data_IF_462535010370
#
_entry.id   IF_462535010370
#
_cell.length_a   1.000
_cell.length_b   1.000
_cell.length_c   1.000
_cell.angle_alpha   90.00
_cell.angle_beta   90.00
_cell.angle_gamma   90.00
#
_symmetry.space_group_name_H-M   'P 1'
#
loop_
_entity.id
_entity.type
_entity.pdbx_description
1 polymer ?
#
# COMPACT_ATOMS: atom_id res chain seq x y z
N UNK A 1 1.07 -19.97 -3.23
CA UNK A 1 -0.31 -19.31 -2.94
C UNK A 1 -0.91 -19.56 -1.46
N UNK A 2 -0.48 -20.70 -0.73
CA UNK A 2 -0.95 -20.55 0.39
C UNK A 2 -0.57 -19.47 1.44
N UNK A 3 1.19 -19.17 1.40
CA UNK A 3 1.63 -18.39 2.15
C UNK A 3 1.67 -16.70 1.88
N UNK A 4 1.04 -16.42 0.52
CA UNK A 4 0.69 -15.40 0.58
C UNK A 4 -0.77 -14.86 1.10
N UNK A 5 -1.09 -15.63 1.21
CA UNK A 5 -3.18 -15.21 2.06
C UNK A 5 -2.87 -15.25 3.58
N UNK A 6 -1.47 -16.14 4.16
CA UNK A 6 -1.32 -15.81 5.42
C UNK A 6 -0.84 -14.31 6.07
N UNK A 7 -0.05 -13.92 4.84
CA UNK A 7 0.44 -12.70 5.25
C UNK A 7 -0.53 -11.47 5.16
N UNK A 8 -1.33 -11.40 3.87
CA UNK A 8 -2.44 -10.59 3.74
C UNK A 8 -3.50 -11.04 5.28
N UNK A 9 -3.93 -11.89 6.00
CA UNK A 9 -4.32 -11.88 6.81
C UNK A 9 -4.01 -10.92 7.87
N UNK A 10 -2.63 -11.27 8.36
CA UNK A 10 -1.85 -11.03 9.28
C UNK A 10 -1.87 -9.21 9.49
N UNK A 11 -1.90 -8.54 8.45
CA UNK A 11 -1.91 -7.39 7.76
C UNK A 11 -3.58 -6.35 7.79
N UNK A 12 -3.78 -7.36 7.66
CA UNK A 12 -6.01 -7.17 8.20
C UNK A 12 -6.17 -6.82 9.41
N UNK A 13 -5.88 -8.20 10.52
CA UNK A 13 -5.32 -8.17 11.17
C UNK A 13 -5.15 -7.06 12.26
N UNK A 14 -3.90 -6.60 11.34
CA UNK A 14 -2.98 -5.39 12.45
C UNK A 14 -3.50 -3.84 12.18
N UNK A 15 -4.41 -3.89 11.05
CA UNK A 15 -5.10 -2.45 10.48
C UNK A 15 -6.34 -2.41 11.56
N UNK A 16 -6.78 -3.85 11.86
CA UNK A 16 -7.67 -3.62 13.15
C UNK A 16 -7.46 -3.09 14.16
N UNK A 17 -6.48 -3.54 14.77
CA UNK A 17 -5.65 -3.34 15.64
C UNK A 17 -5.67 -1.91 16.42
N UNK A 18 -4.73 -1.19 15.12
CA UNK A 18 -4.43 0.16 15.28
C UNK A 18 -6.21 1.18 15.49
N UNK A 19 -7.28 0.72 15.10
CA UNK A 19 -8.16 1.37 14.86
C UNK A 19 -9.08 1.23 16.66
N UNK A 20 -8.63 0.46 17.26
CA UNK A 20 -9.35 -0.04 18.24
C UNK A 20 -8.17 1.14 19.63
N UNK A 21 -6.94 1.87 19.64
CA UNK A 21 -6.21 2.04 20.99
C UNK A 21 -6.75 3.66 20.73
N UNK A 22 -7.97 3.84 21.16
CA UNK A 22 -8.55 5.17 22.21
C UNK A 22 -7.36 5.42 22.94
N UNK A 23 -6.31 6.31 23.51
CA UNK A 23 -6.31 6.72 24.10
C UNK A 23 -6.49 7.56 25.32
N UNK A 24 -6.74 7.58 26.28
CA UNK A 24 -7.84 8.53 27.22
C UNK A 24 -6.56 9.36 27.32
N UNK A 25 -6.12 10.67 27.55
CA UNK A 25 -5.67 11.58 27.83
C UNK A 25 -6.67 12.31 28.71
N UNK A 26 -5.56 12.05 29.83
CA UNK A 26 -6.24 12.87 31.22
C UNK A 26 -5.55 14.37 30.98
N UNK A 27 -6.71 15.47 30.94
CA UNK A 27 -6.22 16.25 31.48
C UNK A 27 -5.27 17.05 32.91
N UNK A 28 -4.20 17.82 32.95
CA UNK A 28 -4.31 18.11 34.08
C UNK A 28 -5.05 18.28 35.09
N UNK A 29 -4.80 18.62 36.32
CA UNK A 29 -5.79 19.65 37.56
C UNK A 29 -5.13 20.82 37.75
N UNK A 30 -6.57 21.31 38.18
CA UNK A 30 -5.85 22.97 38.14
C UNK A 30 -6.32 22.82 39.62
N UNK A 31 -5.93 23.30 41.04
CA UNK A 31 -5.67 22.94 42.32
C UNK A 31 -6.58 24.67 43.07
N UNK A 32 -7.65 24.43 43.09
CA UNK A 32 -7.95 25.39 44.13
C UNK A 32 -8.80 24.95 46.05
N UNK A 33 -8.32 25.26 46.65
CA UNK A 33 -7.88 24.76 48.06
C UNK A 33 -9.38 24.95 48.75
N UNK A 34 -9.75 24.34 49.93
CA UNK A 34 -10.22 24.51 51.17
C UNK A 34 -11.74 23.80 51.58
N UNK A 35 -12.06 22.93 52.17
CA UNK A 35 -12.15 22.38 53.58
C UNK A 35 -13.84 23.04 54.00
N UNK A 36 -14.08 22.45 55.57
CA UNK A 36 -14.20 20.93 55.27
C UNK A 36 -15.38 20.39 55.57
N UNK A 37 -16.03 19.23 55.93
CA UNK A 37 -16.60 18.40 56.92
C UNK A 37 -17.41 17.75 56.82
N UNK A 38 -17.40 16.30 56.95
CA UNK A 38 -18.44 15.85 57.27
C UNK A 38 -19.57 14.89 56.10
N UNK A 39 -19.80 13.70 55.36
CA UNK A 39 -20.49 12.41 55.85
C UNK A 39 -20.04 11.49 55.54
N UNK A 40 -20.08 10.40 55.53
CA UNK A 40 -19.34 8.54 55.06
C UNK A 40 -20.21 8.61 54.39
N UNK A 41 -20.45 7.95 53.10
CA UNK A 41 -20.97 7.33 52.14
C UNK A 41 -20.80 6.45 51.53
N UNK A 42 -20.70 5.13 51.73
CA UNK A 42 -20.28 4.11 51.40
C UNK A 42 -20.23 4.34 49.55
N UNK A 43 -19.44 4.75 48.91
CA UNK A 43 -19.61 4.57 47.53
C UNK A 43 -19.66 2.75 47.30
N UNK A 44 -20.30 2.20 47.05
CA UNK A 44 -20.66 1.03 46.11
C UNK A 44 -19.63 1.52 45.08
N UNK A 45 -19.37 0.50 44.65
CA UNK A 45 -18.33 0.74 43.36
C UNK A 45 -19.17 0.26 42.61
N UNK A 46 -19.20 1.34 41.56
CA UNK A 46 -20.50 1.48 40.46
C UNK A 46 -19.46 0.96 39.09
N UNK A 47 -20.18 -0.14 38.80
CA UNK A 47 -19.16 -0.94 37.92
C UNK A 47 -19.73 0.30 36.84
N UNK A 48 -18.39 0.66 35.84
CA UNK A 48 -18.37 1.65 34.61
C UNK A 48 -18.66 0.69 34.24
N UNK A 49 -20.44 0.95 33.50
CA UNK A 49 -20.66 0.41 32.34
C UNK A 49 -19.74 1.15 31.36
N UNK A 50 -19.55 0.30 29.93
CA UNK A 50 -18.62 0.83 29.22
C UNK A 50 -19.93 1.48 28.34
N UNK A 51 -20.84 3.10 28.66
CA UNK A 51 -20.96 3.52 27.71
C UNK A 51 -21.01 3.68 26.44
N UNK A 52 -21.25 2.90 25.46
CA UNK A 52 -20.89 2.77 24.15
C UNK A 52 -21.24 4.25 23.80
N UNK A 53 -19.98 4.78 23.13
CA UNK A 53 -19.76 5.82 22.51
C UNK A 53 -20.76 5.98 21.37
N UNK A 54 -22.11 7.02 21.79
CA UNK A 54 -22.90 7.24 21.02
C UNK A 54 -22.74 7.83 19.68
N UNK A 55 -21.46 8.54 19.41
CA UNK A 55 -20.90 8.83 18.14
C UNK A 55 -19.93 8.20 17.53
N UNK A 56 -19.54 6.96 17.82
CA UNK A 56 -18.56 5.74 17.46
C UNK A 56 -18.69 5.36 16.49
N UNK A 57 -17.95 4.79 15.63
CA UNK A 57 -18.32 3.58 14.24
C UNK A 57 -19.26 2.77 14.24
N UNK A 58 -19.80 2.17 15.20
CA UNK A 58 -21.17 1.53 15.28
C UNK A 58 -22.14 2.14 15.68
N UNK A 59 -22.44 3.48 15.81
CA UNK A 59 -23.04 4.63 15.74
C UNK A 59 -23.33 5.01 14.10
N UNK A 60 -22.32 4.79 13.78
CA UNK A 60 -22.27 5.63 11.96
C UNK A 60 -22.87 4.61 10.84
N UNK A 61 -22.68 2.95 11.35
CA UNK A 61 -22.87 1.53 10.64
C UNK A 61 -24.49 1.66 11.15
N UNK A 62 -24.84 1.81 12.26
CA UNK A 62 -26.52 1.66 12.98
C UNK A 62 -27.55 2.81 12.04
N UNK A 63 -27.02 3.73 12.27
CA UNK A 63 -27.81 5.48 12.11
C UNK A 63 -27.38 5.50 10.64
N UNK A 64 -26.32 5.75 9.84
CA UNK A 64 -25.97 6.11 8.52
C UNK A 64 -26.56 5.81 7.45
N UNK A 65 -26.43 7.17 6.69
CA UNK A 65 -28.10 6.78 5.76
C UNK A 65 -26.76 5.78 4.71
N UNK A 66 -27.72 5.45 3.64
CA UNK A 66 -26.85 4.22 2.91
C UNK A 66 -26.02 5.59 1.80
N UNK A 67 -25.66 6.51 1.35
CA UNK A 67 -24.57 7.34 1.35
C UNK A 67 -23.35 7.15 2.44
N UNK A 68 -23.38 7.59 3.12
CA UNK A 68 -22.89 7.47 4.16
C UNK A 68 -22.05 5.90 4.48
N UNK A 69 -22.90 4.84 4.70
CA UNK A 69 -22.49 3.32 4.25
C UNK A 69 -21.58 3.04 3.02
N UNK A 70 -22.28 3.84 1.91
CA UNK A 70 -21.37 3.42 0.87
C UNK A 70 -19.76 4.00 1.12
N UNK A 71 -20.08 5.42 1.33
CA UNK A 71 -18.53 6.21 1.50
C UNK A 71 -17.67 5.85 2.31
N UNK A 72 -17.96 4.63 3.76
CA UNK A 72 -16.81 4.11 4.88
C UNK A 72 -16.89 2.92 3.97
N UNK A 73 -17.92 2.04 3.17
CA UNK A 73 -17.63 0.76 2.17
C UNK A 73 -16.22 1.15 1.52
N UNK A 74 -16.35 2.26 0.68
CA UNK A 74 -15.23 2.37 -0.47
C UNK A 74 -14.11 2.94 0.31
N UNK A 75 -13.96 3.68 1.56
CA UNK A 75 -12.86 3.81 2.33
C UNK A 75 -12.32 2.54 2.84
N UNK A 76 -12.82 1.34 3.44
CA UNK A 76 -12.78 0.23 3.57
C UNK A 76 -11.74 -0.31 2.29
N UNK A 77 -12.62 -0.62 1.40
CA UNK A 77 -11.89 -0.87 0.00
C UNK A 77 -11.27 -1.06 -0.37
N UNK A 78 -10.58 0.64 -0.17
CA UNK A 78 -9.33 1.51 -0.87
C UNK A 78 -8.56 1.15 0.39
N UNK A 79 -8.34 1.30 1.76
CA UNK A 79 -7.60 0.67 2.56
C UNK A 79 -7.18 -0.87 2.43
N UNK A 80 -8.27 -1.79 2.32
CA UNK A 80 -7.80 -2.93 2.06
C UNK A 80 -6.99 -3.49 0.80
N UNK A 81 -7.27 -2.83 -0.59
CA UNK A 81 -6.17 -2.49 -1.66
C UNK A 81 -4.94 -1.95 -1.47
N UNK A 82 -4.99 -1.23 -0.53
CA UNK A 82 -3.65 -0.35 -0.28
C UNK A 82 -2.79 -1.15 0.45
N UNK A 83 -2.94 -1.83 1.53
CA UNK A 83 -2.30 -2.52 2.29
C UNK A 83 -1.70 -3.96 1.40
N UNK A 84 -2.87 -4.90 0.93
CA UNK A 84 -2.53 -5.83 -0.64
C UNK A 84 -1.73 -5.15 -1.01
N UNK A 85 -1.69 -4.45 -2.07
CA UNK A 85 -0.51 -3.41 -3.04
C UNK A 85 0.95 -3.63 -1.93
N UNK A 86 0.53 -2.60 -0.90
CA UNK A 86 2.46 -2.55 0.08
C UNK A 86 3.34 -3.94 0.67
N UNK A 87 2.01 -4.65 0.67
CA UNK A 87 2.54 -6.33 1.53
C UNK A 87 3.19 -7.34 0.46
N UNK A 88 2.63 -7.30 -0.92
CA UNK A 88 2.58 -7.83 -2.27
C UNK A 88 3.83 -7.28 -2.69
N UNK A 89 4.22 -6.08 -2.84
CA UNK A 89 5.21 -5.49 -3.60
C UNK A 89 6.24 -5.43 -2.79
N UNK A 90 6.18 -5.27 -1.83
CA UNK A 90 7.31 -5.38 -0.51
C UNK A 90 8.46 -6.40 -0.45
N UNK A 91 7.64 -8.13 -0.54
CA UNK A 91 8.23 -9.19 -0.89
C UNK A 91 8.41 -9.38 -2.02
N UNK A 92 7.82 -9.15 -3.48
CA UNK A 92 8.68 -8.86 -4.92
C UNK A 92 9.78 -8.40 -5.04
N UNK A 93 9.96 -6.93 -3.99
CA UNK A 93 11.14 -6.43 -3.87
C UNK A 93 12.46 -7.17 -3.26
N UNK A 94 11.77 -7.65 -2.23
CA UNK A 94 13.03 -8.40 -1.13
C UNK A 94 13.26 -9.58 -1.86
N UNK A 95 12.77 -10.28 -2.54
CA UNK A 95 12.56 -11.13 -3.76
C UNK A 95 13.91 -10.92 -4.71
N UNK A 96 13.63 -9.67 -5.69
CA UNK A 96 14.39 -9.58 -6.39
C UNK A 96 15.78 -8.77 -5.91
N UNK A 97 15.63 -8.21 -5.04
CA UNK A 97 16.84 -7.67 -4.52
C UNK A 97 17.82 -8.85 -4.05
N UNK A 98 17.36 -10.15 -3.33
CA UNK A 98 18.03 -11.45 -3.35
C UNK A 98 18.26 -11.74 -4.90
N UNK A 99 17.61 -11.86 -5.45
CA UNK A 99 18.14 -12.38 -6.72
C UNK A 99 19.46 -11.95 -7.36
N UNK A 100 19.52 -10.37 -7.29
CA UNK A 100 20.24 -9.66 -7.91
C UNK A 100 21.77 -10.02 -6.69
N UNK A 101 21.83 -10.50 -5.52
CA UNK A 101 22.79 -10.74 -4.64
C UNK A 101 23.21 -12.26 -5.38
N UNK A 102 22.27 -13.33 -5.70
CA UNK A 102 22.83 -14.61 -6.21
C UNK A 102 23.38 -14.49 -7.91
N UNK A 103 22.77 -13.11 -8.70
CA UNK A 103 23.46 -12.84 -9.79
C UNK A 103 24.61 -12.85 -9.76
N UNK A 104 24.73 -11.52 -9.14
CA UNK A 104 26.33 -10.97 -9.27
C UNK A 104 27.22 -12.32 -8.42
N UNK A 105 26.79 -12.92 -7.20
CA UNK A 105 27.77 -13.70 -6.66
C UNK A 105 27.85 -15.31 -7.81
N UNK A 106 27.33 -15.71 -8.77
CA UNK A 106 27.44 -16.78 -9.22
C UNK A 106 27.33 -16.82 -10.98
N UNK A 107 26.18 -16.10 -11.08
CA UNK A 107 26.56 -16.07 -12.37
C UNK A 107 27.95 -15.82 -13.60
N UNK A 108 28.73 -14.52 -12.88
CA UNK A 108 29.75 -14.48 -13.74
C UNK A 108 30.93 -15.65 -13.63
N UNK A 109 30.70 -16.22 -12.63
CA UNK A 109 31.83 -17.88 -12.00
C UNK A 109 31.79 -18.85 -13.23
N UNK A 110 30.40 -19.06 -14.04
CA UNK A 110 30.06 -19.74 -14.86
C UNK A 110 30.95 -19.66 -16.31
N UNK A 111 31.03 -20.95 -16.39
CA UNK A 111 32.01 -21.39 -17.79
C UNK A 111 30.93 -20.65 -19.07
N UNK A 112 29.87 -20.84 -19.15
CA UNK A 112 28.98 -20.18 -19.97
C UNK A 112 27.64 -19.30 -19.55
N UNK A 113 27.51 -18.27 -20.71
CA UNK A 113 25.97 -17.51 -20.24
C UNK A 113 24.99 -18.31 -20.29
N UNK A 114 24.92 -19.35 -21.09
CA UNK A 114 23.56 -20.67 -20.63
C UNK A 114 23.50 -21.17 -19.10
N UNK A 115 24.48 -21.90 -19.13
CA UNK A 115 25.18 -22.50 -18.06
C UNK A 115 24.65 -21.51 -16.66
N UNK A 116 25.67 -20.14 -16.42
CA UNK A 116 25.05 -19.17 -15.48
C UNK A 116 23.98 -19.44 -15.16
N UNK A 117 22.95 -18.95 -16.73
CA UNK A 117 21.09 -18.46 -16.55
C UNK A 117 20.47 -19.70 -16.12
N UNK A 118 21.05 -20.82 -16.23
CA UNK A 118 20.30 -22.03 -15.79
C UNK A 118 20.48 -22.41 -14.61
N UNK A 119 21.97 -21.94 -13.61
CA UNK A 119 21.93 -21.77 -12.44
C UNK A 119 20.95 -21.22 -11.55
N UNK A 120 20.52 -19.75 -11.75
CA UNK A 120 19.57 -18.91 -11.42
C UNK A 120 18.32 -19.85 -11.53
N UNK A 121 17.72 -19.21 -10.31
CA UNK A 121 16.16 -19.97 -10.09
C UNK A 121 15.27 -19.28 -11.30
N UNK A 122 14.25 -19.95 -11.26
CA UNK A 122 13.52 -19.98 -12.39
C UNK A 122 12.41 -18.57 -12.61
N UNK A 123 12.35 -18.22 -11.46
CA UNK A 123 11.52 -17.01 -11.41
C UNK A 123 12.31 -15.51 -11.27
N UNK A 124 13.55 -15.81 -11.57
CA UNK A 124 14.38 -14.46 -11.24
C UNK A 124 14.47 -13.78 -12.74
N UNK A 125 14.07 -12.76 -12.30
CA UNK A 125 14.46 -11.75 -13.71
C UNK A 125 15.80 -11.42 -14.28
N UNK A 126 16.69 -12.04 -13.70
CA UNK A 126 18.33 -12.01 -14.05
C UNK A 126 18.13 -13.15 -14.84
N UNK A 127 17.44 -14.21 -14.87
CA UNK A 127 17.34 -15.54 -15.32
C UNK A 127 16.72 -14.99 -16.42
N UNK A 128 15.39 -14.72 -16.75
CA UNK A 128 14.78 -14.11 -18.01
C UNK A 128 15.31 -12.85 -19.03
N UNK A 129 16.13 -12.16 -18.14
CA UNK A 129 16.83 -11.33 -19.24
C UNK A 129 18.15 -11.92 -19.70
N UNK A 130 18.74 -12.99 -19.12
CA UNK A 130 19.76 -13.72 -19.96
C UNK A 130 19.65 -14.72 -21.06
N UNK A 131 18.37 -15.47 -20.86
CA UNK A 131 17.38 -16.34 -21.71
C UNK A 131 17.10 -15.56 -22.78
N UNK A 132 16.46 -14.17 -22.85
CA UNK A 132 15.87 -13.44 -23.69
C UNK A 132 17.50 -12.86 -24.25
N UNK A 133 18.29 -12.18 -23.70
CA UNK A 133 19.77 -12.09 -24.74
C UNK A 133 20.05 -13.07 -25.30
N UNK A 134 20.61 -14.53 -24.73
CA UNK A 134 20.60 -15.29 -25.69
C UNK A 134 19.77 -15.64 -26.59
N UNK A 135 18.64 -15.94 -26.30
CA UNK A 135 17.07 -15.97 -27.43
C UNK A 135 17.96 -14.95 -29.05
N UNK A 136 17.91 -13.53 -28.74
CA UNK A 136 18.28 -12.53 -29.31
C UNK A 136 18.84 -12.66 -30.29
N UNK A 137 20.44 -13.48 -29.36
CA UNK A 137 21.76 -13.93 -30.06
C UNK A 137 21.51 -14.73 -31.26
N UNK A 138 21.08 -15.75 -30.60
CA UNK A 138 20.68 -17.06 -31.55
C UNK A 138 19.96 -16.80 -32.61
N UNK A 139 18.90 -16.12 -32.81
CA UNK A 139 17.69 -15.69 -33.38
C UNK A 139 18.22 -14.70 -34.90
N UNK A 140 19.64 -14.33 -34.47
CA UNK A 140 19.85 -13.15 -35.43
C UNK A 140 20.60 -13.37 -36.88
N UNK A 141 18.99 -14.34 -38.00
CA UNK A 141 19.04 -14.88 -38.85
C UNK A 141 18.07 -14.43 -39.53
N UNK A 142 18.37 -14.32 -41.40
CA UNK A 142 17.48 -14.08 -41.83
C UNK A 142 17.03 -12.34 -42.06
N UNK A 143 15.73 -12.11 -41.88
CA UNK A 143 15.54 -10.93 -42.10
C UNK A 143 16.29 -9.79 -41.23
N UNK A 144 16.59 -10.56 -39.63
CA UNK A 144 17.27 -10.02 -39.00
C UNK A 144 18.46 -9.74 -39.33
N UNK A 145 19.08 -10.65 -39.78
CA UNK A 145 20.37 -10.00 -40.37
C UNK A 145 21.11 -9.46 -41.10
N UNK A 146 19.67 -7.67 -41.29
CA UNK A 146 20.02 -6.66 -41.69
C UNK A 146 20.16 -5.42 -41.07
N UNK A 147 19.98 -6.26 -39.47
CA UNK A 147 19.98 -5.57 -38.34
C UNK A 147 21.60 -5.81 -37.85
N UNK A 148 22.36 -4.85 -37.17
CA UNK A 148 24.00 -4.94 -36.93
C UNK A 148 23.61 -5.75 -35.33
N UNK A 149 24.37 -7.02 -35.38
CA UNK A 149 24.24 -7.78 -34.38
C UNK A 149 24.27 -7.28 -32.71
N UNK A 150 24.93 -6.18 -32.76
CA UNK A 150 24.94 -5.20 -31.36
C UNK A 150 23.43 -4.93 -31.09
N UNK A 151 23.08 -3.73 -32.19
CA UNK A 151 22.37 -3.51 -32.22
C UNK A 151 20.93 -4.26 -31.47
N UNK A 152 21.03 -5.24 -32.63
CA UNK A 152 20.05 -6.12 -32.04
C UNK A 152 19.61 -6.98 -30.75
N UNK A 153 20.86 -7.58 -29.83
CA UNK A 153 21.01 -7.80 -28.99
C UNK A 153 20.86 -6.93 -27.59
N UNK A 154 21.61 -5.41 -28.00
CA UNK A 154 20.98 -4.55 -27.05
C UNK A 154 19.51 -4.39 -27.12
N UNK A 155 18.52 -4.67 -27.96
CA UNK A 155 17.16 -4.31 -28.51
C UNK A 155 16.89 -5.82 -27.16
N UNK A 156 17.15 -6.50 -27.74
CA UNK A 156 16.41 -7.85 -26.91
C UNK A 156 16.48 -7.97 -25.76
N UNK A 157 17.62 -6.71 -24.50
CA UNK A 157 17.95 -6.64 -23.23
C UNK A 157 17.37 -5.87 -22.85
N UNK A 158 16.96 -4.66 -23.55
CA UNK A 158 16.37 -3.88 -23.17
C UNK A 158 15.22 -3.72 -23.14
N UNK A 159 14.68 -4.85 -24.41
CA UNK A 159 13.27 -5.11 -24.20
C UNK A 159 13.06 -6.02 -22.90
N UNK A 160 13.39 -7.20 -22.47
CA UNK A 160 13.65 -7.97 -21.16
C UNK A 160 13.30 -7.32 -20.22
N UNK A 161 14.39 -6.17 -19.95
CA UNK A 161 14.98 -5.41 -18.73
C UNK A 161 13.60 -4.54 -18.66
N UNK A 162 12.78 -4.01 -19.54
CA UNK A 162 11.66 -3.10 -19.70
C UNK A 162 10.28 -3.96 -19.43
N UNK A 163 10.28 -4.84 -19.56
CA UNK A 163 9.59 -6.02 -19.01
C UNK A 163 9.77 -6.13 -17.47
N UNK A 164 10.72 -6.57 -17.34
CA UNK A 164 10.74 -6.53 -15.88
C UNK A 164 10.83 -5.05 -14.88
N UNK A 165 10.97 -4.07 -15.43
CA UNK A 165 10.58 -2.65 -14.84
C UNK A 165 9.17 -2.74 -14.83
N UNK A 166 8.30 -2.79 -15.71
CA UNK A 166 6.74 -2.66 -16.24
C UNK A 166 6.06 -3.45 -15.09
N UNK A 167 6.63 -5.03 -14.71
CA UNK A 167 6.34 -6.24 -13.67
C UNK A 167 6.31 -4.88 -12.13
N UNK A 168 7.72 -4.20 -11.65
CA UNK A 168 8.28 -3.65 -10.96
C UNK A 168 7.33 -2.67 -10.23
N UNK A 169 6.29 -2.11 -11.36
CA UNK A 169 5.55 -0.77 -11.43
C UNK A 169 4.19 -1.05 -11.43
N UNK A 170 3.99 -2.73 -11.90
CA UNK A 170 2.61 -2.94 -11.59
C UNK A 170 1.67 -2.79 -10.08
N UNK A 171 0.72 -2.11 -10.23
CA UNK A 171 -0.02 -2.41 -9.14
C UNK A 171 0.60 -0.72 -8.18
N UNK A 172 1.43 0.17 -8.44
CA UNK A 172 1.76 1.29 -8.02
C UNK A 172 1.01 1.88 -8.01
N UNK A 173 -0.14 2.25 -9.38
CA UNK A 173 -0.96 3.02 -9.52
C UNK A 173 -2.29 3.16 -8.82
N UNK A 174 -2.59 2.22 -8.27
CA UNK A 174 -3.55 1.60 -7.47
C UNK A 174 -3.11 2.89 -5.97
N UNK A 175 -2.03 2.66 -5.50
CA UNK A 175 -1.53 3.14 -3.99
C UNK A 175 -1.83 5.03 -4.46
N UNK A 176 -1.61 5.49 -5.66
CA UNK A 176 -0.83 6.83 -5.85
C UNK A 176 -2.47 7.75 -6.00
N UNK A 177 -3.65 6.28 -6.60
CA UNK A 177 -4.98 6.64 -6.65
C UNK A 177 -5.55 6.72 -5.43
N UNK A 178 -5.14 5.90 -4.42
CA UNK A 178 -6.27 5.68 -2.93
C UNK A 178 -5.37 6.89 -2.72
N UNK A 179 -3.97 7.62 -2.56
CA UNK A 179 -3.33 8.32 -1.36
C UNK A 179 -4.06 9.79 -2.17
N UNK A 180 -4.31 10.05 -3.27
CA UNK A 180 -4.72 11.27 -3.83
C UNK A 180 -6.45 11.40 -3.58
N UNK A 181 -6.91 10.14 -3.69
CA UNK A 181 -8.56 10.13 -3.62
C UNK A 181 -9.49 10.15 -2.48
N UNK A 182 -9.04 9.50 -1.31
CA UNK A 182 -9.11 9.14 -0.24
C UNK A 182 -9.75 9.97 0.99
N UNK A 183 -8.71 11.11 0.78
CA UNK A 183 -9.42 12.02 1.61
C UNK A 183 -10.31 12.76 0.49
N UNK A 184 -10.82 13.21 -0.38
CA UNK A 184 -11.74 13.42 -1.33
C UNK A 184 -13.17 12.58 -1.42
N UNK A 185 -12.93 11.65 -0.94
CA UNK A 185 -13.90 10.47 -0.73
C UNK A 185 -14.40 10.68 0.67
N UNK A 186 -13.50 11.18 1.92
CA UNK A 186 -13.90 11.39 3.28
C UNK A 186 -14.82 12.47 3.69
N UNK A 187 -14.19 13.48 2.87
CA UNK A 187 -14.73 15.09 2.91
C UNK A 187 -15.95 14.91 1.44
N UNK A 188 -16.52 14.42 0.74
CA UNK A 188 -17.73 14.20 0.32
C UNK A 188 -18.46 13.56 1.34
N UNK A 189 -18.43 12.24 2.33
CA UNK A 189 -18.73 11.84 3.49
C UNK A 189 -19.25 12.93 4.30
N UNK A 190 -18.12 13.97 4.59
CA UNK A 190 -18.75 15.00 5.45
C UNK A 190 -19.63 15.77 5.00
N UNK A 191 -19.53 16.24 3.90
CA UNK A 191 -20.24 17.03 3.44
C UNK A 191 -21.71 16.96 3.28
N UNK A 192 -21.88 15.85 2.87
CA UNK A 192 -23.22 14.81 2.90
C UNK A 192 -24.11 14.61 3.85
N UNK A 193 -23.16 14.41 5.42
CA UNK A 193 -23.58 14.06 6.61
C UNK A 193 -24.08 15.52 6.93
N UNK A 194 -23.42 16.48 7.03
CA UNK A 194 -23.95 18.39 7.49
C UNK A 194 -25.20 18.74 6.94
N UNK A 195 -24.93 17.96 5.32
CA UNK A 195 -26.31 18.45 4.61
C UNK A 195 -27.71 17.65 5.24
N UNK A 196 -27.16 16.53 5.03
CA UNK A 196 -28.32 15.55 6.09
C UNK A 196 -28.56 16.39 7.23
N UNK A 197 -27.90 16.99 8.35
CA UNK A 197 -28.01 17.26 9.60
C UNK A 197 -28.93 18.67 9.47
N UNK A 198 -28.70 19.61 8.39
CA UNK A 198 -29.33 20.70 8.23
C UNK A 198 -30.83 20.31 7.94
N UNK A 199 -30.73 19.48 6.96
CA UNK A 199 -32.14 18.98 6.43
C UNK A 199 -33.40 18.61 7.28
N UNK A 200 -33.08 17.50 8.14
CA UNK A 200 -33.07 17.12 9.64
C UNK A 200 -34.30 18.38 10.41
N UNK A 201 -32.71 19.66 10.67
CA UNK A 201 -33.11 20.45 11.93
C UNK A 201 -34.45 21.33 10.84
N UNK A 202 -33.77 21.76 9.80
CA UNK A 202 -35.02 22.47 8.56
C UNK A 202 -36.57 22.10 9.22
N UNK A 203 -36.50 20.38 8.63
CA UNK A 203 -37.89 19.46 8.94
C UNK A 203 -38.58 19.76 10.30
N UNK A 204 -37.77 19.77 11.25
CA UNK A 204 -37.95 20.01 12.48
C UNK A 204 -38.18 20.84 13.48
N UNK A 205 -38.49 22.16 12.94
CA UNK A 205 -38.64 23.58 13.56
C UNK A 205 -37.72 23.70 14.71
N UNK A 206 -36.89 22.74 15.09
CA UNK A 206 -36.29 23.35 16.52
C UNK A 206 -34.84 22.48 16.16
N UNK A 207 -33.78 24.27 16.66
CA UNK A 207 -32.48 23.73 16.37
C UNK A 207 -31.42 23.31 17.89
N UNK A 208 -31.97 22.82 17.91
CA UNK A 208 -31.20 21.80 19.56
C UNK A 208 -30.20 21.00 19.25
N UNK A 209 -28.91 21.96 19.96
CA UNK A 209 -27.42 21.37 19.88
C UNK A 209 -27.09 19.98 19.84
N UNK A 210 -28.68 18.75 20.58
CA UNK A 210 -27.94 17.65 20.79
C UNK A 210 -28.97 16.92 19.27
N UNK A 211 -29.64 17.87 18.59
CA UNK A 211 -30.00 16.87 17.18
C UNK A 211 -28.94 17.15 16.43
N UNK A 212 -27.95 18.18 16.71
CA UNK A 212 -26.69 18.32 15.48
C UNK A 212 -25.26 17.78 15.45
N UNK A 213 -25.53 17.95 17.03
CA UNK A 213 -23.68 17.38 17.46
C UNK A 213 -23.60 15.55 17.27
N UNK A 214 -24.61 14.70 17.35
CA UNK A 214 -24.39 13.76 16.89
C UNK A 214 -24.23 13.65 15.04
N UNK A 215 -24.91 14.13 14.38
CA UNK A 215 -24.52 14.18 12.53
C UNK A 215 -23.64 14.75 12.24
N UNK A 216 -23.14 15.73 12.70
CA UNK A 216 -21.88 16.64 12.52
C UNK A 216 -20.95 16.05 12.93
N UNK A 217 -20.19 15.05 14.14
CA UNK A 217 -19.86 14.29 14.75
C UNK A 217 -19.18 13.38 13.96
N UNK A 218 -19.98 12.63 13.74
CA UNK A 218 -20.15 11.24 12.51
C UNK A 218 -19.84 11.94 10.85
N UNK A 219 -20.13 12.85 10.86
CA UNK A 219 -19.59 13.49 9.49
C UNK A 219 -18.06 13.71 9.44
N UNK A 220 -18.02 14.08 10.54
CA UNK A 220 -16.24 14.47 10.85
C UNK A 220 -14.93 13.13 11.30
N UNK A 221 -15.82 11.84 11.48
CA UNK A 221 -14.95 10.93 11.29
C UNK A 221 -14.61 10.36 9.82
N UNK A 222 -16.07 10.64 8.70
CA UNK A 222 -15.36 10.12 7.71
C UNK A 222 -14.42 10.69 7.21
N UNK A 223 -14.32 12.16 7.15
CA UNK A 223 -13.12 12.63 6.74
C UNK A 223 -11.70 12.20 7.52
N UNK A 224 -12.17 12.17 8.36
CA UNK A 224 -10.60 11.05 9.54
C UNK A 224 -10.18 10.43 9.26
N UNK A 225 -11.42 9.35 8.71
CA UNK A 225 -10.95 7.73 7.92
C UNK A 225 -10.38 8.14 6.65
N UNK A 226 -10.70 8.89 5.78
CA UNK A 226 -10.43 9.60 4.43
C UNK A 226 -8.55 9.74 4.75
N UNK A 227 -8.39 10.24 5.48
CA UNK A 227 -6.96 11.03 5.64
C UNK A 227 -6.03 9.52 6.40
N UNK A 228 -7.09 8.96 7.28
CA UNK A 228 -6.04 7.64 7.84
C UNK A 228 -6.01 6.46 6.79
N UNK A 229 -7.01 6.21 5.60
CA UNK A 229 -6.84 5.86 4.21
C UNK A 229 -5.69 6.29 3.80
N UNK A 230 -5.37 7.70 3.11
CA UNK A 230 -4.56 8.17 1.80
C UNK A 230 -3.17 7.81 2.96
N UNK A 231 -3.04 8.76 3.85
CA UNK A 231 -1.62 8.94 4.34
C UNK A 231 -0.57 7.24 4.40
N UNK A 232 -1.20 6.09 4.42
CA UNK A 232 -0.21 5.33 4.69
C UNK A 232 -0.16 4.84 2.68
N UNK A 233 -0.80 4.90 2.19
CA UNK A 233 -1.18 4.82 0.83
C UNK A 233 0.13 5.94 -0.16
N UNK A 234 0.05 7.42 0.40
CA UNK A 234 1.19 7.55 -0.06
C UNK A 234 2.25 7.11 0.12
N UNK A 235 2.77 7.20 1.87
CA UNK A 235 3.94 6.79 2.00
C UNK A 235 4.48 5.28 1.58
N UNK A 236 3.58 4.25 1.18
CA UNK A 236 4.08 3.29 0.56
C UNK A 236 4.33 3.72 -0.89
N UNK A 237 3.66 4.31 -1.03
CA UNK A 237 3.86 4.88 -2.72
C UNK A 237 5.12 5.32 -2.84
N UNK A 238 5.76 6.40 -2.09
CA UNK A 238 6.95 6.86 -2.19
C UNK A 238 8.27 6.04 -1.90
N UNK A 239 7.84 5.29 -0.96
CA UNK A 239 8.88 4.01 -0.35
C UNK A 239 8.94 3.04 -1.54
N UNK A 240 7.86 2.45 -2.08
CA UNK A 240 8.29 1.26 -3.22
C UNK A 240 8.68 1.73 -4.08
N UNK A 241 8.27 3.28 -4.80
CA UNK A 241 9.31 4.14 -6.15
C UNK A 241 10.51 4.07 -5.83
N UNK A 242 10.99 4.39 -4.79
CA UNK A 242 12.55 4.65 -4.49
C UNK A 242 12.85 3.36 -4.10
N UNK A 243 12.30 2.37 -3.84
CA UNK A 243 12.94 0.96 -3.61
C UNK A 243 12.94 0.45 -5.16
N UNK A 244 11.81 0.77 -6.03
CA UNK A 244 11.78 0.26 -7.42
C UNK A 244 13.24 0.60 -8.10
N UNK A 245 13.41 1.92 -7.61
CA UNK A 245 14.45 2.85 -8.65
C UNK A 245 15.51 2.05 -8.43
N UNK A 246 16.08 1.73 -6.91
CA UNK A 246 17.46 0.90 -6.51
C UNK A 246 17.53 -0.41 -7.13
N UNK A 247 16.13 -1.47 -7.13
CA UNK A 247 16.41 -2.75 -7.28
C UNK A 247 16.49 -2.43 -9.56
N UNK A 248 15.81 -1.79 -10.14
CA UNK A 248 16.44 -1.41 -11.25
C UNK A 248 17.73 -1.06 -11.84
N UNK A 249 18.42 -0.45 -10.65
CA UNK A 249 19.98 -0.12 -11.13
C UNK A 249 20.86 -1.14 -10.98
N UNK A 250 20.39 -2.49 -10.33
CA UNK A 250 20.91 -3.56 -10.41
C UNK A 250 20.69 -4.79 -11.32
N UNK A 251 19.62 -4.32 -11.67
CA UNK A 251 19.25 -4.86 -13.40
C UNK A 251 19.66 -4.18 -14.27
N UNK A 252 19.83 -2.69 -14.40
CA UNK A 252 20.82 -2.17 -15.30
C UNK A 252 21.65 -2.61 -15.76
N UNK A 253 22.53 -2.12 -14.34
CA UNK A 253 24.00 -3.00 -14.38
C UNK A 253 24.01 -4.44 -14.83
N UNK A 254 23.18 -5.36 -14.74
CA UNK A 254 24.05 -6.68 -14.69
C UNK A 254 22.98 -6.91 -16.30
N UNK A 255 22.23 -6.33 -17.25
CA UNK A 255 22.33 -6.51 -18.46
C UNK A 255 23.37 -5.44 -19.52
N UNK A 256 23.91 -4.65 -18.88
CA UNK A 256 25.02 -3.95 -19.57
C UNK A 256 26.01 -4.99 -19.24
N UNK A 257 26.35 -5.44 -18.46
CA UNK A 257 28.02 -6.62 -18.37
C UNK A 257 27.50 -7.90 -19.11
N UNK A 258 25.94 -8.36 -19.33
CA UNK A 258 25.34 -9.58 -19.77
C UNK A 258 25.50 -9.30 -21.73
N UNK A 259 25.50 -7.46 -21.74
CA UNK A 259 25.63 -7.39 -23.23
C UNK A 259 27.47 -7.58 -23.58
N UNK A 260 28.06 -6.77 -22.68
CA UNK A 260 29.72 -7.14 -22.80
C UNK A 260 29.42 -8.07 -23.52
N UNK A 261 29.14 -9.55 -22.49
CA UNK A 261 29.89 -10.92 -22.70
C UNK A 261 29.35 -11.69 -23.77
N UNK A 262 27.80 -11.47 -24.08
CA UNK A 262 27.05 -11.40 -25.50
C UNK A 262 28.28 -11.18 -26.66
N UNK A 263 28.59 -10.14 -26.47
CA UNK A 263 29.02 -9.65 -28.21
C UNK A 263 30.70 -9.90 -27.97
N UNK A 264 31.45 -10.11 -26.35
CA UNK A 264 32.63 -11.01 -26.77
C UNK A 264 32.10 -12.43 -27.59
N UNK A 265 31.58 -13.00 -27.31
CA UNK A 265 31.27 -14.02 -27.65
C UNK A 265 30.31 -14.70 -28.63
N UNK A 266 30.23 -13.54 -29.39
CA UNK A 266 29.77 -13.55 -31.11
C UNK A 266 31.30 -14.20 -32.09
N UNK A 267 30.88 -14.88 -32.66
CA UNK A 267 31.48 -15.85 -34.04
C UNK A 267 31.83 -14.28 -34.81
N UNK A 268 33.24 -14.21 -34.91
CA UNK A 268 34.07 -12.97 -35.81
C UNK A 268 33.47 -13.37 -36.88
#
# INVERSE_FOLDING_TARGET
MFTLLKHSLLGILFCASFLFAGHSMAAPDATVASSPAASANMVTAETATTEANPYGLGALWAQGDAVAKGTLLILVLMSMGSWYVIFTKFSAQSKLLRFAQTAQANFWSAGSVRQAADALEADSPFRFIAEKGLEGAAKHEGLLGNVDFNTWVTMSIQRAMGTVQSRQQDGLAVLATVGSTAPFVGLFGTVWGIYHALVKIGMSGQASIDKVAGPVGEALIMTAIGLAVAVPAVLGYNWLVRRNKSGMEKVNAFGADLHAVLLASAPK
#
